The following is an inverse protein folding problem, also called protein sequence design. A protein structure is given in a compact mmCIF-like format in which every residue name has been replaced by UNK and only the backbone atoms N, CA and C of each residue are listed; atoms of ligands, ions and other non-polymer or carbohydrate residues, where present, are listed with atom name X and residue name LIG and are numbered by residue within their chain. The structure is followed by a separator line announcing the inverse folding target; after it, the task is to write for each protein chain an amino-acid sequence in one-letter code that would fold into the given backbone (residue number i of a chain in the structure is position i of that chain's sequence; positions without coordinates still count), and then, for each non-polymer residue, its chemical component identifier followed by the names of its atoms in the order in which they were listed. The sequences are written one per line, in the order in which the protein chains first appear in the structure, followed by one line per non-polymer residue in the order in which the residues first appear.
data_IF_373075453901
#
_entry.id   IF_373075453901
#
_cell.length_a   1.000
_cell.length_b   1.000
_cell.length_c   1.000
_cell.angle_alpha   90.00
_cell.angle_beta   90.00
_cell.angle_gamma   90.00
#
_symmetry.space_group_name_H-M   'P 1'
#
loop_
_entity.id
_entity.type
_entity.pdbx_description
1 polymer ?
#
# COMPACT_ATOMS: atom_id res chain seq x y z
N UNK A 1 24.21 4.14 4.20
CA UNK A 1 24.13 5.73 3.91
C UNK A 1 23.86 6.78 5.11
N UNK A 2 25.31 7.50 5.25
CA UNK A 2 25.06 8.59 6.27
C UNK A 2 23.73 9.34 6.02
N UNK A 3 23.11 9.83 7.51
CA UNK A 3 22.11 10.90 7.26
C UNK A 3 22.36 12.25 6.20
N UNK A 4 23.30 12.95 5.96
CA UNK A 4 23.44 14.41 5.65
C UNK A 4 23.46 13.70 4.00
N UNK A 5 24.17 12.86 3.51
CA UNK A 5 24.13 12.11 2.36
C UNK A 5 22.80 11.60 1.86
N UNK A 6 21.86 11.12 2.76
CA UNK A 6 20.46 10.57 2.31
C UNK A 6 18.94 11.88 2.19
N UNK A 7 19.57 12.91 2.59
CA UNK A 7 18.86 13.99 3.30
C UNK A 7 19.35 15.00 1.71
N UNK A 8 20.42 15.12 1.16
CA UNK A 8 21.05 15.78 -0.21
C UNK A 8 20.15 14.94 -1.28
N UNK A 9 20.57 13.86 -1.27
CA UNK A 9 19.99 12.85 -2.10
C UNK A 9 18.19 13.01 -2.31
N UNK A 10 17.42 12.66 -1.26
CA UNK A 10 16.14 13.32 -1.39
C UNK A 10 15.61 14.58 -1.73
N UNK A 11 16.81 15.67 -1.65
CA UNK A 11 16.43 16.93 -2.06
C UNK A 11 16.91 17.14 -3.24
N UNK A 12 17.79 16.34 -3.68
CA UNK A 12 17.94 16.27 -5.45
C UNK A 12 16.84 15.48 -6.20
N UNK A 13 16.67 14.26 -5.37
CA UNK A 13 15.55 13.87 -6.47
C UNK A 13 13.83 14.50 -6.49
N UNK A 14 13.59 14.86 -5.61
CA UNK A 14 12.03 16.02 -5.00
C UNK A 14 12.76 16.86 -6.50
N UNK A 15 14.05 17.72 -6.32
CA UNK A 15 14.15 19.15 -7.65
C UNK A 15 14.26 18.44 -8.80
N UNK A 16 14.37 17.43 -9.01
CA UNK A 16 14.13 16.52 -10.35
C UNK A 16 12.99 16.31 -10.53
N UNK A 17 11.95 15.66 -9.84
CA UNK A 17 10.80 15.29 -9.84
C UNK A 17 9.86 16.94 -10.02
N UNK A 18 9.80 17.90 -9.66
CA UNK A 18 9.82 19.19 -9.67
C UNK A 18 9.85 19.71 -11.06
N UNK A 19 10.94 19.86 -11.28
CA UNK A 19 11.29 19.94 -13.15
C UNK A 19 10.99 19.26 -13.66
N UNK A 20 10.41 18.01 -13.63
CA UNK A 20 9.77 17.17 -14.89
C UNK A 20 8.19 17.71 -14.66
N UNK A 21 7.27 18.09 -13.52
CA UNK A 21 6.44 18.67 -13.07
C UNK A 21 6.28 19.78 -14.24
N UNK A 22 7.08 20.92 -13.98
CA UNK A 22 6.55 22.25 -14.63
C UNK A 22 7.14 21.83 -16.00
N UNK A 23 7.73 21.37 -16.47
CA UNK A 23 8.18 20.96 -18.01
C UNK A 23 6.72 20.36 -18.57
N UNK A 24 6.35 19.25 -18.33
CA UNK A 24 5.30 18.50 -18.60
C UNK A 24 3.59 18.95 -17.98
N UNK A 25 3.57 19.70 -17.26
CA UNK A 25 2.28 20.16 -16.40
C UNK A 25 2.50 21.51 -16.28
N UNK A 26 3.32 22.33 -16.44
CA UNK A 26 3.46 24.05 -15.31
C UNK A 26 3.50 24.04 -14.32
N UNK A 27 3.70 23.25 -13.50
CA UNK A 27 3.55 22.96 -12.26
C UNK A 27 4.74 24.05 -11.52
N UNK A 28 4.60 25.20 -10.73
CA UNK A 28 5.90 25.65 -10.46
C UNK A 28 6.02 26.06 -9.38
N UNK A 29 6.79 26.26 -8.50
CA UNK A 29 6.93 25.99 -6.77
C UNK A 29 5.52 26.63 -6.24
N UNK A 30 5.09 27.99 -6.90
CA UNK A 30 4.45 28.82 -5.90
C UNK A 30 2.67 28.08 -6.38
N UNK A 31 2.74 27.06 -6.74
CA UNK A 31 1.49 26.05 -7.09
C UNK A 31 1.37 24.76 -6.44
N UNK A 32 2.55 24.56 -5.13
CA UNK A 32 2.60 23.55 -4.13
C UNK A 32 2.64 24.26 -3.13
N UNK A 33 1.45 23.66 -1.96
CA UNK A 33 0.89 24.00 -0.68
C UNK A 33 2.41 23.53 -0.25
N UNK A 34 2.49 22.12 -0.21
CA UNK A 34 3.39 20.85 0.33
C UNK A 34 3.69 20.32 -0.59
N UNK A 35 5.22 19.66 -0.34
CA UNK A 35 6.37 18.74 -0.87
C UNK A 35 7.05 17.95 -0.55
N UNK A 36 6.36 16.55 -0.23
CA UNK A 36 7.28 16.18 0.45
C UNK A 36 7.81 14.66 -0.79
N UNK A 37 8.98 14.01 -0.14
CA UNK A 37 9.15 12.97 -1.18
C UNK A 37 9.48 11.61 -0.48
N UNK A 38 8.43 10.69 -0.75
CA UNK A 38 8.95 10.01 0.33
C UNK A 38 9.58 8.42 -0.54
N UNK A 39 10.29 7.91 0.10
CA UNK A 39 11.73 7.28 0.27
C UNK A 39 11.17 5.63 0.43
N UNK A 40 12.19 4.50 -0.29
CA UNK A 40 11.95 3.42 0.43
C UNK A 40 12.42 3.01 1.78
N UNK A 41 13.47 4.08 2.32
CA UNK A 41 13.84 3.98 3.45
C UNK A 41 12.92 4.54 4.83
N UNK A 42 11.83 5.36 3.83
CA UNK A 42 11.08 6.59 4.85
C UNK A 42 10.05 5.61 4.97
N UNK A 43 9.52 4.48 3.69
CA UNK A 43 8.47 3.61 3.99
C UNK A 43 8.97 2.72 5.10
N UNK A 44 10.33 2.22 4.91
CA UNK A 44 10.32 0.85 5.79
C UNK A 44 10.19 1.43 7.32
N UNK A 45 10.79 2.12 7.61
CA UNK A 45 10.63 3.31 9.31
C UNK A 45 8.87 2.91 9.15
N UNK A 46 8.18 3.93 8.79
CA UNK A 46 7.02 3.89 8.92
C UNK A 46 6.22 2.40 8.91
N UNK A 47 6.13 1.86 8.11
CA UNK A 47 5.78 -0.16 7.76
C UNK A 47 6.49 -0.67 8.55
N UNK A 48 7.85 -0.93 9.06
CA UNK A 48 8.77 -1.99 9.82
C UNK A 48 9.23 -2.86 8.19
N UNK A 49 8.64 -2.76 7.21
CA UNK A 49 8.76 -3.34 5.79
C UNK A 49 10.20 -3.29 5.24
N UNK A 50 11.01 -4.40 5.51
CA UNK A 50 12.46 -4.57 4.86
C UNK A 50 12.55 -3.68 3.76
N UNK A 51 13.56 -2.93 3.34
CA UNK A 51 13.60 -2.22 2.10
C UNK A 51 12.86 -1.51 1.89
N UNK A 52 11.35 -1.11 2.75
CA UNK A 52 10.24 -0.69 2.07
C UNK A 52 9.73 -0.53 1.13
N UNK A 53 9.47 -2.25 1.00
CA UNK A 53 8.63 -2.39 -0.22
C UNK A 53 7.36 -2.05 0.28
N UNK A 54 6.42 -1.65 -1.16
CA UNK A 54 5.15 -1.34 -1.38
C UNK A 54 4.70 -2.77 -1.77
N UNK A 55 3.23 -2.57 -1.31
CA UNK A 55 2.60 -3.80 -1.59
C UNK A 55 2.64 -5.02 -1.04
N UNK A 56 1.96 -6.49 -1.54
CA UNK A 56 2.20 -7.54 -0.55
C UNK A 56 3.18 -8.54 -0.77
N UNK A 57 2.73 -9.44 -1.42
CA UNK A 57 3.14 -10.83 -1.79
C UNK A 57 3.45 -10.28 -3.53
N UNK A 58 5.05 -10.75 -3.59
CA UNK A 58 5.47 -10.17 -5.19
C UNK A 58 4.78 -11.21 -6.05
N UNK A 59 4.37 -9.88 -7.06
CA UNK A 59 3.22 -10.38 -8.39
C UNK A 59 3.28 -10.70 -8.92
N UNK A 60 3.57 -11.91 -9.03
CA UNK A 60 3.56 -13.07 -10.01
C UNK A 60 2.12 -14.27 -10.12
N UNK A 61 2.45 -14.57 -11.31
CA UNK A 61 0.89 -14.42 -12.20
C UNK A 61 0.04 -16.23 -11.15
N UNK A 62 1.28 -17.12 -10.60
CA UNK A 62 1.02 -18.25 -9.79
C UNK A 62 0.29 -18.09 -8.57
N UNK A 63 0.63 -16.09 -7.83
CA UNK A 63 -0.03 -15.75 -6.57
C UNK A 63 -0.50 -14.52 -6.81
N UNK A 64 -1.65 -14.02 -7.73
CA UNK A 64 -1.95 -12.84 -8.19
C UNK A 64 -3.61 -13.42 -8.50
N UNK A 65 -4.09 -12.25 -8.30
CA UNK A 65 -5.79 -12.39 -8.68
C UNK A 65 -6.31 -13.84 -7.82
N UNK A 66 -6.87 -14.62 -8.84
CA UNK A 66 -7.64 -15.70 -8.47
C UNK A 66 -6.73 -16.47 -7.35
N UNK A 67 -5.24 -16.88 -7.86
CA UNK A 67 -4.28 -17.42 -7.39
C UNK A 67 -4.12 -16.95 -6.22
N UNK A 68 -4.09 -15.35 -5.75
CA UNK A 68 -4.20 -15.27 -4.53
C UNK A 68 -4.72 -15.93 -3.19
N UNK A 69 -3.80 -15.23 -2.68
CA UNK A 69 -3.70 -15.77 -0.39
C UNK A 69 -5.36 -15.73 -0.27
N UNK A 70 -6.17 -16.42 0.07
CA UNK A 70 -7.54 -16.49 0.51
C UNK A 70 -7.48 -15.87 1.57
N UNK A 71 -8.43 -14.77 2.30
CA UNK A 71 -8.57 -14.25 3.55
C UNK A 71 -8.98 -15.38 4.74
N UNK A 72 -9.48 -16.02 4.14
CA UNK A 72 -9.72 -17.94 5.34
C UNK A 72 -8.67 -17.86 5.26
N UNK A 73 -7.93 -17.99 6.47
CA UNK A 73 -7.03 -19.12 7.32
C UNK A 73 -6.96 -20.92 6.95
N UNK A 74 -6.50 -22.03 7.42
CA UNK A 74 -7.07 -22.69 7.71
C UNK A 74 -7.00 -22.70 8.99
N UNK A 75 -6.59 -21.76 10.02
CA UNK A 75 -6.96 -21.87 11.33
C UNK A 75 -8.03 -21.56 11.32
N UNK A 76 -8.97 -22.46 12.17
CA UNK A 76 -10.16 -21.97 13.19
C UNK A 76 -10.24 -20.74 13.34
N UNK A 77 -11.12 -19.59 13.49
CA UNK A 77 -11.07 -18.28 14.11
C UNK A 77 -9.73 -17.00 13.84
N UNK A 78 -9.04 -17.68 12.35
CA UNK A 78 -8.17 -16.70 12.16
C UNK A 78 -8.81 -16.56 10.35
N UNK A 79 -8.73 -15.18 10.20
CA UNK A 79 -9.12 -14.51 8.68
C UNK A 79 -7.73 -13.57 8.82
N UNK A 80 -7.30 -13.32 7.16
CA UNK A 80 -6.42 -12.17 6.96
C UNK A 80 -6.84 -11.32 6.44
N UNK A 81 -6.75 -10.28 5.93
CA UNK A 81 -7.08 -8.98 5.30
C UNK A 81 -5.46 -8.34 5.50
N UNK A 82 -5.55 -7.30 3.77
CA UNK A 82 -4.00 -6.66 3.58
C UNK A 82 -3.86 -6.87 1.84
N UNK A 83 -2.74 -5.87 2.18
CA UNK A 83 -1.88 -6.00 0.82
C UNK A 83 -1.52 -7.50 0.16
N UNK A 84 -1.29 -8.54 0.55
CA UNK A 84 -1.03 -9.38 0.32
C UNK A 84 -1.61 -10.91 0.43
N UNK A 85 -3.44 -10.09 0.75
CA UNK A 85 -4.48 -11.30 0.58
C UNK A 85 -5.41 -10.80 -0.63
N UNK A 86 -5.80 -11.71 -1.39
CA UNK A 86 -7.06 -11.67 -2.67
C UNK A 86 -7.53 -10.73 -2.04
N UNK A 87 -8.17 -9.52 -3.01
CA UNK A 87 -7.83 -9.19 -4.43
C UNK A 87 -6.22 -8.49 -4.45
N UNK A 88 -5.50 -8.21 -3.57
CA UNK A 88 -3.99 -7.79 -3.47
C UNK A 88 -4.28 -6.72 -3.26
N UNK A 89 -3.16 -5.71 -3.74
CA UNK A 89 -2.47 -4.40 -3.04
C UNK A 89 -3.35 -3.39 -4.05
N UNK A 90 -3.12 -1.92 -3.85
CA UNK A 90 -3.48 -1.04 -3.24
C UNK A 90 -5.01 -0.56 -2.65
N UNK A 91 -5.23 0.81 -2.57
CA UNK A 91 -6.19 0.86 -1.61
C UNK A 91 -7.27 0.47 -1.55
N UNK A 92 -8.31 0.21 -2.92
CA UNK A 92 -9.05 -0.43 -3.76
C UNK A 92 -9.39 -1.94 -3.15
N UNK A 93 -7.84 -2.83 -3.15
CA UNK A 93 -7.57 -4.10 -3.00
C UNK A 93 -7.56 -4.39 -1.46
N UNK A 94 -6.77 -3.47 -0.53
CA UNK A 94 -7.21 -3.74 0.75
C UNK A 94 -8.44 -3.64 1.42
N UNK A 95 -8.91 -2.84 1.27
CA UNK A 95 -10.25 -2.42 1.40
C UNK A 95 -11.57 -3.58 1.16
N UNK A 96 -11.05 -3.86 -0.43
CA UNK A 96 -12.19 -5.44 -0.14
C UNK A 96 -11.53 -6.66 0.77
N UNK A 97 -10.37 -7.10 0.68
CA UNK A 97 -9.92 -7.83 1.49
C UNK A 97 -10.61 -7.76 2.76
N UNK A 98 -10.14 -6.54 3.19
CA UNK A 98 -10.84 -6.32 4.76
C UNK A 98 -12.95 -6.72 4.81
N UNK A 99 -13.25 -6.41 3.78
CA UNK A 99 -14.60 -6.74 4.02
C UNK A 99 -15.11 -7.94 3.50
N UNK A 100 -14.00 -8.93 2.60
CA UNK A 100 -14.39 -9.80 2.81
C UNK A 100 -14.29 -10.77 4.30
N UNK A 101 -12.87 -10.30 4.84
CA UNK A 101 -12.96 -11.17 6.25
C UNK A 101 -13.71 -10.83 7.22
N UNK A 102 -14.04 -9.33 6.92
CA UNK A 102 -15.22 -8.43 8.02
C UNK A 102 -16.39 -9.79 7.69
N UNK A 103 -17.44 -10.08 6.46
CA UNK A 103 -18.27 -10.96 6.00
C UNK A 103 -17.75 -12.15 6.95
N UNK A 104 -16.52 -12.79 6.09
CA UNK A 104 -16.32 -14.30 6.90
C UNK A 104 -16.62 -14.81 8.30
N UNK A 105 -16.01 -13.68 8.69
CA UNK A 105 -16.28 -13.82 9.73
C UNK A 105 -17.34 -13.81 10.81
N UNK A 106 -18.49 -12.62 10.09
CA UNK A 106 -19.83 -12.64 10.99
C UNK A 106 -20.58 -14.07 10.26
N UNK A 107 -20.37 -14.04 9.12
CA UNK A 107 -21.24 -15.78 8.62
C UNK A 107 -20.94 -16.68 9.45
N UNK A 108 -19.27 -16.84 9.85
CA UNK A 108 -19.15 -17.61 10.59
C UNK A 108 -20.25 -17.45 12.34
N UNK A 109 -20.26 -16.81 12.20
CA UNK A 109 -21.09 -16.10 13.74
C UNK A 109 -22.22 -16.05 13.04
N UNK A 110 -23.14 -17.10 12.30
CA UNK A 110 -24.27 -16.81 11.87
C UNK A 110 -25.17 -15.20 11.87
N UNK A 111 -24.23 -14.62 11.27
CA UNK A 111 -24.63 -13.22 10.97
C UNK A 111 -23.83 -12.43 9.42
N UNK A 112 -24.61 -11.56 9.15
CA UNK A 112 -24.37 -10.81 8.12
C UNK A 112 -23.81 -9.39 7.91
N UNK A 113 -23.03 -9.06 7.42
CA UNK A 113 -22.71 -7.55 6.91
C UNK A 113 -23.68 -6.77 6.49
N UNK A 114 -24.06 -5.95 6.84
CA UNK A 114 -24.89 -4.60 6.49
C UNK A 114 -24.05 -3.77 5.99
N UNK A 115 -24.06 -3.51 4.89
CA UNK A 115 -23.67 -1.84 4.21
C UNK A 115 -23.63 -0.77 3.91
N UNK A 116 -25.91 -0.74 4.85
CA UNK A 116 -25.93 0.45 4.31
C UNK A 116 -25.79 2.29 5.16
N UNK A 117 -25.01 2.81 4.41
CA UNK A 117 -24.60 3.97 4.60
C UNK A 117 -26.21 4.97 4.50
#
# INVERSE_FOLDING_TARGET
MPEPEYQQRKQQALAGIQAALEAFLGLKPEHYRHAELATPRGFAGWTGRPFGFVGGLGQHPSRFGPFGLASRSPLSGLWLCGDAIYPGEGTAGVSLSALMACRQLLQSQGRSLDLQA
#
